data_IF_095138342552
#
_entry.id   IF_095138342552
#
_cell.length_a   1.000
_cell.length_b   1.000
_cell.length_c   1.000
_cell.angle_alpha   90.00
_cell.angle_beta   90.00
_cell.angle_gamma   90.00
#
_symmetry.space_group_name_H-M   'P 1'
#
loop_
_entity.id
_entity.type
_entity.pdbx_description
1 polymer ?
#
# COMPACT_ATOMS: atom_id res chain seq x y z
N UNK A 1 7.82 21.97 -41.29
CA UNK A 1 7.22 21.57 -39.91
C UNK A 1 8.54 22.67 -38.74
N UNK A 2 7.81 23.23 -37.60
CA UNK A 2 8.87 24.33 -36.71
C UNK A 2 8.99 23.28 -35.76
N UNK A 3 10.52 23.66 -35.70
CA UNK A 3 11.10 22.65 -34.38
C UNK A 3 10.32 22.53 -33.10
N UNK A 4 9.68 23.77 -32.59
CA UNK A 4 9.08 24.61 -31.74
C UNK A 4 8.09 22.71 -31.59
N UNK A 5 6.90 23.05 -32.82
CA UNK A 5 6.47 22.09 -32.32
C UNK A 5 6.32 20.47 -32.60
N UNK A 6 7.90 20.64 -32.54
CA UNK A 6 8.15 18.63 -32.10
C UNK A 6 8.78 18.60 -30.54
N UNK A 7 9.27 20.52 -30.19
CA UNK A 7 9.55 20.30 -28.62
C UNK A 7 8.25 20.25 -27.85
N UNK A 8 6.89 20.44 -28.06
CA UNK A 8 5.82 20.74 -27.46
C UNK A 8 5.49 19.50 -27.66
N UNK A 9 5.42 18.91 -28.36
CA UNK A 9 4.47 17.22 -28.88
C UNK A 9 5.38 16.11 -27.39
N UNK A 10 6.91 16.64 -27.40
CA UNK A 10 7.62 15.61 -26.71
C UNK A 10 7.38 15.83 -25.40
N UNK A 11 7.58 16.99 -25.01
CA UNK A 11 7.16 17.50 -23.89
C UNK A 11 5.59 17.18 -22.66
N UNK A 12 4.55 17.46 -23.81
CA UNK A 12 3.65 16.33 -24.06
C UNK A 12 3.39 15.44 -23.56
N UNK A 13 3.76 14.15 -24.20
CA UNK A 13 3.94 13.38 -23.90
C UNK A 13 4.89 12.69 -23.11
N UNK A 14 5.29 13.20 -22.31
CA UNK A 14 6.33 12.84 -21.58
C UNK A 14 5.62 13.07 -20.31
N UNK A 15 4.75 13.75 -20.30
CA UNK A 15 3.38 14.50 -18.89
C UNK A 15 2.62 13.82 -18.86
N UNK A 16 2.19 13.15 -20.24
CA UNK A 16 1.06 12.12 -19.80
C UNK A 16 1.63 10.90 -19.46
N UNK A 17 2.69 10.38 -19.72
CA UNK A 17 3.55 9.04 -19.37
C UNK A 17 4.24 9.09 -17.44
N UNK A 18 4.24 10.12 -17.02
CA UNK A 18 4.31 10.11 -15.60
C UNK A 18 3.12 10.76 -14.91
N UNK A 19 2.18 11.05 -15.27
CA UNK A 19 0.51 11.06 -15.28
C UNK A 19 -0.08 8.97 -15.12
N UNK A 20 0.59 8.08 -14.54
CA UNK A 20 -0.02 7.09 -14.66
C UNK A 20 -1.37 7.24 -13.65
N UNK A 21 -2.54 6.92 -14.45
CA UNK A 21 -4.11 7.12 -13.72
C UNK A 21 -3.88 6.26 -12.64
N UNK A 22 -3.85 6.79 -11.17
CA UNK A 22 -4.13 6.19 -10.30
C UNK A 22 -5.81 5.16 -10.36
N UNK A 23 -5.11 4.23 -10.92
CA UNK A 23 -6.79 3.37 -10.93
C UNK A 23 -7.20 3.12 -9.65
N UNK A 24 -7.69 4.15 -9.04
CA UNK A 24 -8.81 3.88 -7.51
C UNK A 24 -9.98 3.00 -8.28
N UNK A 25 -9.75 1.79 -7.37
CA UNK A 25 -10.13 0.94 -7.57
C UNK A 25 -11.34 1.21 -7.10
N UNK A 26 -12.52 0.70 -7.72
CA UNK A 26 -14.02 1.31 -7.35
C UNK A 26 -14.22 0.29 -5.78
N UNK A 27 -15.02 0.78 -4.63
CA UNK A 27 -15.27 0.24 -3.64
C UNK A 27 -16.53 -0.81 -4.21
N UNK A 28 -16.58 -1.76 -4.27
CA UNK A 28 -18.21 -2.59 -4.41
C UNK A 28 -18.76 -2.97 -3.23
N UNK A 29 -19.79 -2.28 -2.67
CA UNK A 29 -20.75 -2.56 -1.67
C UNK A 29 -21.75 -3.30 -1.69
N UNK A 30 -21.35 -4.46 -2.67
CA UNK A 30 -22.68 -5.54 -2.46
C UNK A 30 -21.84 -6.89 -3.00
N UNK A 31 -21.26 -7.51 -1.41
CA UNK A 31 -21.13 -8.78 -1.60
C UNK A 31 -20.94 -9.52 -0.71
N UNK A 32 -22.25 -9.86 -0.22
CA UNK A 32 -22.46 -10.66 0.88
C UNK A 32 -21.32 -12.02 1.01
N UNK A 33 -20.30 -12.17 1.77
CA UNK A 33 -19.41 -13.50 1.58
C UNK A 33 -18.65 -14.40 0.82
N UNK A 34 -17.81 -13.42 0.46
CA UNK A 34 -16.13 -14.21 -0.01
C UNK A 34 -15.41 -12.93 0.37
N UNK A 35 -14.99 -12.27 1.34
CA UNK A 35 -14.34 -11.39 0.95
C UNK A 35 -12.70 -12.59 1.01
N UNK A 36 -12.39 -13.09 0.38
CA UNK A 36 -11.37 -13.52 -0.14
C UNK A 36 -10.20 -11.77 -0.84
N UNK A 37 -9.87 -11.46 -0.03
CA UNK A 37 -8.45 -10.62 -0.48
C UNK A 37 -8.05 -11.15 -1.18
N UNK A 38 -7.71 -11.30 -2.39
CA UNK A 38 -6.19 -11.56 -2.98
C UNK A 38 -5.43 -10.61 -2.30
N UNK A 39 -4.70 -10.92 -0.96
CA UNK A 39 -3.77 -10.23 -0.29
C UNK A 39 -2.15 -11.30 -0.53
N UNK A 40 -1.52 -11.01 -1.03
CA UNK A 40 -0.62 -11.47 -2.01
C UNK A 40 0.63 -12.34 -1.06
N UNK A 41 -0.08 -12.62 0.48
CA UNK A 41 0.79 -13.31 1.41
C UNK A 41 0.47 -14.88 0.94
N UNK A 42 1.35 -15.03 0.37
CA UNK A 42 2.19 -16.40 0.44
C UNK A 42 2.20 -17.23 1.54
N UNK A 43 0.88 -17.96 2.50
CA UNK A 43 0.93 -18.35 3.40
C UNK A 43 -0.15 -18.77 3.73
N UNK A 44 -0.33 -20.03 4.71
CA UNK A 44 -1.28 -20.46 5.64
C UNK A 44 -1.61 -19.46 6.87
N UNK A 45 -2.17 -18.21 6.66
CA UNK A 45 -2.60 -17.14 7.85
C UNK A 45 -3.53 -17.99 9.04
N UNK A 46 -3.39 -17.82 10.34
CA UNK A 46 -3.69 -18.51 11.11
C UNK A 46 -5.13 -16.93 11.48
N UNK A 47 -6.36 -17.68 11.73
CA UNK A 47 -7.33 -16.73 11.85
C UNK A 47 -7.40 -15.62 12.85
N UNK A 48 -6.23 -16.17 14.00
CA UNK A 48 -6.12 -14.57 14.59
C UNK A 48 -5.72 -13.39 13.97
N UNK A 49 -4.84 -13.76 13.03
CA UNK A 49 -3.64 -12.89 12.14
C UNK A 49 -4.89 -12.30 11.16
N UNK A 50 -5.58 -12.61 10.98
CA UNK A 50 -6.87 -12.56 9.54
C UNK A 50 -8.23 -11.82 10.30
N UNK A 51 -8.09 -11.69 11.36
CA UNK A 51 -8.80 -10.83 11.79
C UNK A 51 -8.09 -9.83 12.63
N UNK A 52 -6.65 -9.74 12.93
CA UNK A 52 -5.97 -8.34 13.04
C UNK A 52 -5.72 -7.76 11.92
N UNK A 53 -5.97 -8.11 10.94
CA UNK A 53 -5.83 -7.64 9.63
C UNK A 53 -6.74 -6.95 9.37
N UNK A 54 -8.16 -7.33 9.33
CA UNK A 54 -8.92 -6.72 9.32
C UNK A 54 -9.84 -5.75 10.25
N UNK A 55 -9.14 -5.48 11.57
CA UNK A 55 -8.65 -4.40 12.40
C UNK A 55 -7.89 -3.26 12.15
N UNK A 56 -6.71 -3.76 11.39
CA UNK A 56 -5.95 -2.44 10.68
C UNK A 56 -6.99 -1.97 9.56
N UNK A 57 -7.49 -2.59 8.87
CA UNK A 57 -7.67 -1.84 7.68
C UNK A 57 -9.13 -1.25 7.96
N UNK A 58 -9.62 -1.20 9.32
CA UNK A 58 -10.69 -0.31 10.06
C UNK A 58 -9.93 1.08 10.46
N UNK A 59 -8.67 0.69 10.93
CA UNK A 59 -7.99 2.10 11.45
C UNK A 59 -7.01 3.03 10.03
N UNK A 60 -7.38 3.97 9.50
CA UNK A 60 -7.23 4.21 8.54
C UNK A 60 -5.49 4.97 8.65
N UNK A 61 -4.91 5.27 9.51
CA UNK A 61 -3.72 6.09 10.43
C UNK A 61 -2.97 4.80 10.75
N UNK A 62 -3.18 3.48 11.19
CA UNK A 62 -2.50 2.45 11.52
C UNK A 62 -2.21 1.33 10.07
N UNK A 63 -3.46 1.65 9.18
CA UNK A 63 -3.21 0.86 7.69
C UNK A 63 -2.53 1.58 6.75
N UNK A 64 -2.08 2.74 6.78
CA UNK A 64 -0.96 3.70 5.86
C UNK A 64 0.15 3.76 6.77
N UNK A 65 0.69 3.52 7.79
CA UNK A 65 1.60 3.36 8.44
C UNK A 65 2.24 2.07 8.17
N UNK A 66 1.90 1.13 8.44
CA UNK A 66 2.37 -0.17 8.65
C UNK A 66 2.24 -0.83 6.59
N UNK A 67 1.40 -0.07 5.73
CA UNK A 67 1.35 0.22 4.37
C UNK A 67 2.69 0.71 3.86
N UNK A 68 2.97 1.62 4.53
CA UNK A 68 4.30 2.29 3.88
C UNK A 68 5.60 1.81 4.46
N UNK A 69 5.69 0.95 5.78
CA UNK A 69 6.94 0.11 6.38
C UNK A 69 7.02 -0.67 6.08
N UNK A 70 6.20 -1.36 5.49
CA UNK A 70 5.87 -2.56 4.54
C UNK A 70 6.93 -2.40 2.50
N UNK A 71 6.58 -1.29 2.05
CA UNK A 71 6.75 -0.79 0.99
C UNK A 71 8.36 -0.01 1.13
N UNK A 72 8.98 0.22 2.33
CA UNK A 72 9.85 0.80 3.08
C UNK A 72 10.90 -0.64 2.83
N UNK A 73 11.05 -1.31 3.68
CA UNK A 73 11.41 -2.61 4.22
C UNK A 73 11.47 -3.15 3.03
N UNK A 74 10.85 -3.33 1.86
CA UNK A 74 10.02 -4.32 0.82
C UNK A 74 10.18 -5.84 1.80
N UNK A 75 9.09 -5.62 2.72
CA UNK A 75 9.16 -7.01 3.22
C UNK A 75 7.55 -6.90 3.44
N UNK A 76 7.83 -8.51 2.83
CA UNK A 76 6.17 -8.56 2.74
C UNK A 76 5.25 -9.39 4.36
N UNK A 77 6.31 -10.07 5.53
CA UNK A 77 5.84 -10.18 6.30
C UNK A 77 5.86 -9.07 7.30
N UNK A 78 5.96 -7.63 7.02
CA UNK A 78 6.12 -6.27 7.63
C UNK A 78 4.48 -5.76 8.27
N UNK A 79 3.49 -5.96 7.30
CA UNK A 79 2.49 -5.62 6.78
C UNK A 79 1.72 -6.10 8.47
N UNK A 80 1.40 -7.67 8.45
CA UNK A 80 0.54 -8.51 9.03
C UNK A 80 1.43 -8.19 10.78
N UNK A 81 2.50 -8.38 11.17
CA UNK A 81 3.18 -7.34 12.15
C UNK A 81 3.18 -6.47 12.77
N UNK A 82 2.87 -5.60 11.61
CA UNK A 82 2.70 -4.13 12.17
C UNK A 82 1.08 -4.01 12.66
N UNK A 83 0.63 -4.91 11.84
CA UNK A 83 -0.98 -4.47 11.66
C UNK A 83 -1.54 -5.24 13.33
N UNK A 84 -0.76 -6.65 13.89
CA UNK A 84 -1.24 -7.18 14.45
C UNK A 84 -0.06 -6.48 15.99
N UNK A 85 0.92 -5.76 15.65
CA UNK A 85 1.77 -4.96 16.74
C UNK A 85 2.63 -6.08 17.60
N UNK A 86 2.73 -7.05 16.83
CA UNK A 86 3.45 -7.89 17.70
C UNK A 86 5.09 -7.33 17.72
N UNK A 87 5.61 -7.79 19.01
CA UNK A 87 7.08 -7.24 19.31
C UNK A 87 7.52 -5.88 18.79
N UNK A 88 6.60 -5.17 18.92
CA UNK A 88 6.23 -3.43 18.88
C UNK A 88 6.62 -2.90 17.82
N UNK A 89 6.07 -3.74 16.83
CA UNK A 89 6.48 -3.53 15.42
C UNK A 89 5.63 -2.30 14.72
N UNK A 90 4.82 -2.21 15.04
CA UNK A 90 3.99 -0.97 14.94
C UNK A 90 4.95 0.27 15.65
N UNK A 91 5.32 0.43 16.81
CA UNK A 91 6.34 1.58 17.27
C UNK A 91 7.86 1.64 16.17
N UNK A 92 8.09 0.33 16.15
CA UNK A 92 9.39 0.11 15.18
C UNK A 92 9.25 0.97 13.93
N UNK A 93 7.96 0.58 13.30
CA UNK A 93 7.74 1.21 11.88
C UNK A 93 7.17 2.42 11.94
N UNK A 94 6.59 3.48 12.87
CA UNK A 94 6.66 4.75 13.33
C UNK A 94 8.03 5.14 13.50
N UNK A 95 8.80 4.56 13.73
CA UNK A 95 10.48 5.25 14.10
C UNK A 95 11.01 5.08 12.60
N UNK A 96 11.31 4.12 11.88
CA UNK A 96 11.38 3.91 10.91
C UNK A 96 10.91 4.18 9.32
N UNK A 97 9.61 5.04 9.50
CA UNK A 97 9.00 5.75 8.60
C UNK A 97 9.58 7.18 8.53
N UNK A 98 8.96 7.05 10.07
CA UNK A 98 9.23 8.95 10.12
C UNK A 98 10.81 9.85 10.20
N UNK A 99 12.27 8.67 11.13
CA UNK A 99 12.99 9.06 11.00
C UNK A 99 14.24 8.71 10.83
N UNK A 100 13.75 7.27 10.30
CA UNK A 100 14.88 5.89 10.10
C UNK A 100 14.95 5.89 8.01
N UNK A 101 14.14 6.33 7.52
CA UNK A 101 14.20 6.40 6.24
C UNK A 101 15.47 7.41 5.45
N UNK A 102 16.63 7.18 5.76
CA UNK A 102 17.68 7.81 5.15
C UNK A 102 18.15 7.26 3.85
#
# INVERSE_FOLDING_TARGET
MNKNIFVVLITLAIIALCCRPMLCKPLDLNSKENIYSDDGYNGNLDKKTIEQLRQCDMDLETMELCMRCAKITKSTIVYPLCCANEDKIKDWCHDYVFFGAL
#
